data_IF_006261182172
#
_entry.id   IF_006261182172
#
_cell.length_a   1.000
_cell.length_b   1.000
_cell.length_c   1.000
_cell.angle_alpha   90.00
_cell.angle_beta   90.00
_cell.angle_gamma   90.00
#
_symmetry.space_group_name_H-M   'P 1'
#
loop_
_entity.id
_entity.type
_entity.pdbx_description
1 polymer ?
#
# COMPACT_ATOMS: atom_id res chain seq x y z
N UNK A 1 -14.12 3.84 2.08
CA UNK A 1 -14.46 2.85 0.40
C UNK A 1 -15.22 1.84 0.98
N UNK A 2 -16.61 1.85 0.76
CA UNK A 2 -17.19 0.47 0.36
C UNK A 2 -17.19 -0.67 -0.79
N UNK A 3 -16.73 -2.02 -0.14
CA UNK A 3 -17.42 -3.23 -1.05
C UNK A 3 -18.05 -3.88 -0.76
N UNK A 4 -18.78 -4.93 -1.56
CA UNK A 4 -19.84 -6.11 -1.43
C UNK A 4 -18.87 -7.47 -1.61
N UNK A 5 -18.97 -7.44 0.05
CA UNK A 5 -17.70 -8.91 0.65
C UNK A 5 -18.59 -10.07 1.21
N UNK A 6 -18.73 -11.13 0.27
CA UNK A 6 -19.53 -12.39 0.72
C UNK A 6 -21.09 -11.65 0.62
N UNK A 7 -21.67 -11.13 -0.48
CA UNK A 7 -23.03 -10.23 -0.37
C UNK A 7 -23.08 -8.84 0.42
N UNK A 8 -22.45 -8.81 1.38
CA UNK A 8 -22.09 -7.80 2.36
C UNK A 8 -21.42 -6.71 2.50
N UNK A 9 -21.99 -5.77 2.56
CA UNK A 9 -21.71 -4.30 2.57
C UNK A 9 -20.71 -4.19 3.51
N UNK A 10 -19.47 -3.89 2.86
CA UNK A 10 -18.14 -3.73 3.84
C UNK A 10 -17.64 -2.10 4.06
N UNK A 11 -17.89 -1.22 4.46
CA UNK A 11 -17.08 0.27 4.49
C UNK A 11 -15.67 0.02 5.32
N UNK A 12 -14.77 0.58 4.60
CA UNK A 12 -13.87 0.24 4.59
C UNK A 12 -13.02 1.79 4.84
N UNK A 13 -12.29 1.88 6.01
CA UNK A 13 -11.70 2.74 6.85
C UNK A 13 -10.34 3.05 6.88
N UNK A 14 -10.12 4.35 6.48
CA UNK A 14 -8.66 4.29 7.18
C UNK A 14 -8.08 4.77 8.42
N UNK A 15 -8.33 3.86 8.92
CA UNK A 15 -8.47 4.65 10.83
C UNK A 15 -7.08 3.44 11.56
N UNK A 16 -6.85 4.02 12.72
CA UNK A 16 -5.75 3.31 13.25
C UNK A 16 -5.60 1.67 13.56
N UNK A 17 -7.17 0.98 13.44
CA UNK A 17 -7.38 -0.14 13.02
C UNK A 17 -6.79 -0.99 12.05
N UNK A 18 -7.34 -0.40 11.14
CA UNK A 18 -6.74 -0.82 9.47
C UNK A 18 -5.17 -0.74 9.14
N UNK A 19 -4.26 0.30 9.74
CA UNK A 19 -3.13 0.60 9.60
C UNK A 19 -2.42 -0.33 10.57
N UNK A 20 -2.82 -0.60 11.60
CA UNK A 20 -2.36 -1.31 12.43
C UNK A 20 -2.50 -3.07 12.56
N UNK A 21 -3.29 -3.49 11.84
CA UNK A 21 -3.54 -4.64 10.86
C UNK A 21 -2.48 -4.57 9.54
N UNK A 22 -2.49 -3.52 8.83
CA UNK A 22 -1.51 -3.34 7.61
C UNK A 22 -0.17 -3.63 8.03
N UNK A 23 0.68 -3.08 8.88
CA UNK A 23 1.85 -2.76 9.47
C UNK A 23 2.52 -4.59 10.17
N UNK A 24 1.01 -5.29 10.82
CA UNK A 24 1.13 -6.51 11.42
C UNK A 24 1.24 -7.42 9.94
N UNK A 25 0.68 -7.66 9.23
CA UNK A 25 0.36 -8.31 7.83
C UNK A 25 1.64 -8.43 6.79
N UNK A 26 1.74 -6.82 6.60
CA UNK A 26 2.38 -6.36 5.26
C UNK A 26 3.81 -5.82 5.68
N UNK A 27 3.95 -5.97 6.83
CA UNK A 27 5.61 -4.78 6.92
C UNK A 27 6.52 -6.07 7.05
N UNK A 28 7.81 -5.75 6.45
CA UNK A 28 8.97 -6.69 6.36
C UNK A 28 9.25 -7.96 7.68
N UNK A 29 9.20 -8.61 7.14
CA UNK A 29 9.27 -9.65 8.44
C UNK A 29 11.59 -9.73 9.04
N UNK A 30 11.74 -9.43 9.91
CA UNK A 30 12.69 -9.98 10.47
C UNK A 30 12.96 -11.76 10.36
N UNK A 31 14.23 -11.48 9.66
CA UNK A 31 14.73 -13.15 9.54
C UNK A 31 15.11 -13.84 11.10
N UNK A 32 15.64 -12.77 11.98
CA UNK A 32 15.67 -13.35 13.42
C UNK A 32 14.84 -13.44 14.33
N UNK A 33 14.00 -12.67 14.45
CA UNK A 33 12.78 -12.25 15.54
C UNK A 33 11.43 -13.20 15.06
N UNK A 34 11.27 -12.72 13.63
CA UNK A 34 9.99 -13.54 12.46
C UNK A 34 8.91 -12.00 12.86
N UNK A 35 9.58 -10.88 13.80
CA UNK A 35 8.37 -10.15 14.32
C UNK A 35 8.35 -9.51 12.50
N UNK A 36 7.09 -8.78 12.82
CA UNK A 36 6.65 -7.69 11.06
C UNK A 36 7.07 -6.08 11.53
N UNK A 37 7.59 -5.65 10.68
CA UNK A 37 8.07 -4.24 11.10
C UNK A 37 7.26 -2.78 10.66
N UNK A 38 7.02 -1.64 11.41
CA UNK A 38 6.15 -0.92 10.90
C UNK A 38 5.82 -0.43 9.43
N UNK A 39 6.69 -0.39 8.62
CA UNK A 39 6.46 -0.79 7.30
C UNK A 39 5.45 -0.88 6.17
N UNK A 40 4.92 -2.03 6.73
CA UNK A 40 3.64 -2.27 5.50
C UNK A 40 2.57 -1.30 4.66
N UNK A 41 2.29 0.13 5.75
CA UNK A 41 1.60 1.36 5.05
C UNK A 41 2.35 1.46 3.99
N UNK A 42 3.82 1.75 4.24
CA UNK A 42 4.43 2.56 3.21
C UNK A 42 4.29 1.14 2.14
N UNK A 43 5.02 0.17 1.79
CA UNK A 43 4.89 -1.30 1.25
C UNK A 43 3.55 -0.99 0.47
N UNK A 44 2.61 -1.29 1.21
CA UNK A 44 0.92 -0.64 0.43
C UNK A 44 0.82 0.16 -0.30
N UNK A 45 1.28 1.78 0.33
CA UNK A 45 1.42 2.79 -0.43
C UNK A 45 1.48 2.64 -1.97
N UNK A 46 2.85 2.33 -1.87
CA UNK A 46 3.32 2.24 -3.30
C UNK A 46 2.57 0.90 -4.00
N UNK A 47 2.34 -0.11 -3.72
CA UNK A 47 1.34 -0.76 -4.28
C UNK A 47 0.22 -0.22 -5.13
N UNK A 48 -0.51 0.29 -4.29
CA UNK A 48 -1.57 1.43 -4.66
C UNK A 48 -1.04 2.63 -6.19
N UNK A 49 0.21 2.78 -5.70
CA UNK A 49 0.84 3.90 -6.98
C UNK A 49 1.11 2.84 -7.85
N UNK A 50 1.23 1.86 -7.84
CA UNK A 50 1.86 1.15 -9.02
C UNK A 50 0.51 0.20 -9.81
N UNK A 51 -0.35 0.37 -8.94
CA UNK A 51 -2.09 -0.34 -9.43
C UNK A 51 -1.76 -1.58 -9.62
N UNK A 52 -1.37 -2.34 -8.04
CA UNK A 52 -0.40 -3.79 -8.49
C UNK A 52 -1.92 -4.55 -7.58
N UNK A 53 -2.31 -5.32 -8.05
CA UNK A 53 -3.44 -6.33 -7.55
C UNK A 53 -3.73 -6.70 -6.67
N UNK A 54 -2.64 -7.01 -6.05
CA UNK A 54 -2.61 -7.77 -4.67
C UNK A 54 -2.90 -6.47 -4.08
N UNK A 55 -2.48 -5.56 -4.01
CA UNK A 55 -3.17 -4.23 -3.24
C UNK A 55 -4.95 -4.66 -3.06
N UNK A 56 -5.47 -4.82 -3.76
CA UNK A 56 -6.94 -4.72 -4.01
C UNK A 56 -7.60 -5.78 -2.50
N UNK A 57 -6.45 -6.84 -2.95
CA UNK A 57 -6.75 -8.28 -1.97
C UNK A 57 -6.46 -8.45 -0.73
N UNK A 58 -5.22 -7.65 -0.80
CA UNK A 58 -4.54 -7.55 0.65
C UNK A 58 -5.91 -6.96 1.65
N UNK A 59 -5.65 -5.53 0.73
CA UNK A 59 -7.03 -4.84 1.65
C UNK A 59 -8.12 -5.40 2.14
N UNK A 60 -9.04 -6.12 0.72
CA UNK A 60 -10.12 -6.82 1.22
C UNK A 60 -10.21 -7.44 2.84
N UNK A 61 -9.28 -8.63 2.65
CA UNK A 61 -8.91 -9.47 3.71
C UNK A 61 -8.30 -9.18 4.91
N UNK A 62 -7.85 -8.09 4.99
CA UNK A 62 -7.40 -6.99 6.11
C UNK A 62 -8.70 -6.45 6.75
N UNK A 63 -9.80 -5.81 5.97
CA UNK A 63 -11.53 -5.77 6.28
C UNK A 63 -11.86 -6.56 6.96
N UNK A 64 -11.68 -7.93 6.33
CA UNK A 64 -12.74 -8.96 6.58
C UNK A 64 -11.84 -9.76 6.34
N UNK A 65 -11.39 -10.49 7.89
CA UNK A 65 -10.62 -11.83 8.02
C UNK A 65 -10.98 -13.27 7.54
N UNK A 66 -12.39 -13.27 7.15
CA UNK A 66 -12.70 -14.47 6.39
C UNK A 66 -12.80 -14.37 5.45
N UNK A 67 -12.95 -13.22 4.69
CA UNK A 67 -12.73 -13.26 3.04
C UNK A 67 -11.15 -13.79 2.62
N UNK A 68 -11.52 -15.08 1.66
CA UNK A 68 -10.85 -15.55 1.08
C UNK A 68 -10.31 -15.10 0.01
N UNK A 69 -9.25 -15.56 -0.80
CA UNK A 69 -8.64 -14.19 -2.39
C UNK A 69 -9.68 -14.65 -3.30
N UNK A 70 -10.49 -15.56 -3.48
CA UNK A 70 -11.66 -15.64 -4.63
C UNK A 70 -12.90 -14.78 -3.42
N UNK A 71 -13.21 -14.70 -2.80
CA UNK A 71 -14.09 -13.81 -2.38
C UNK A 71 -13.44 -12.16 -2.56
N UNK A 72 -12.18 -11.73 -2.32
CA UNK A 72 -11.72 -10.71 -2.75
C UNK A 72 -11.83 -10.52 -3.93
N UNK A 73 -11.46 -11.36 -4.83
CA UNK A 73 -11.73 -10.91 -6.32
C UNK A 73 -12.82 -10.61 -7.10
N UNK A 74 -13.93 -11.82 -6.27
CA UNK A 74 -15.61 -11.21 -6.50
C UNK A 74 -15.72 -10.09 -5.82
N UNK A 75 -15.52 -9.45 -5.11
CA UNK A 75 -16.14 -8.07 -4.30
C UNK A 75 -15.04 -6.86 -5.47
N UNK A 76 -13.74 -6.84 -5.94
CA UNK A 76 -13.48 -6.23 -6.88
C UNK A 76 -14.31 -6.05 -8.21
N UNK A 77 -14.08 -7.49 -8.99
CA UNK A 77 -14.85 -7.77 -9.96
C UNK A 77 -16.58 -7.20 -9.95
N UNK A 78 -17.33 -7.20 -8.63
CA UNK A 78 -18.49 -6.46 -8.81
C UNK A 78 -18.36 -4.81 -8.55
N UNK A 79 -17.41 -4.35 -8.25
CA UNK A 79 -17.12 -2.61 -8.14
C UNK A 79 -16.60 -2.14 -9.31
N UNK A 80 -15.98 -2.94 -10.73
CA UNK A 80 -15.89 -2.59 -11.91
C UNK A 80 -17.25 -2.92 -12.47
N UNK A 81 -17.48 -1.16 -13.06
CA UNK A 81 -18.24 -1.33 -13.97
C UNK A 81 -17.95 -2.25 -15.57
N UNK A 82 -18.81 -3.21 -15.77
CA UNK A 82 -18.79 -3.63 -17.38
C UNK A 82 -18.74 -2.80 -18.75
N UNK A 83 -19.44 -1.84 -18.27
CA UNK A 83 -19.13 -1.18 -19.43
C UNK A 83 -18.48 0.39 -19.46
N UNK A 84 -17.63 0.30 -18.48
CA UNK A 84 -16.06 1.05 -18.41
C UNK A 84 -14.92 0.86 -17.13
N UNK A 85 -14.81 -0.35 -17.46
CA UNK A 85 -14.21 -1.38 -16.83
C UNK A 85 -12.79 -1.10 -16.61
N UNK A 86 -11.84 -0.25 -17.57
CA UNK A 86 -10.83 0.21 -17.34
C UNK A 86 -10.49 1.37 -16.21
N UNK A 87 -11.60 2.50 -16.83
CA UNK A 87 -11.84 3.78 -15.68
C UNK A 87 -12.18 3.58 -14.10
N UNK A 88 -13.52 2.48 -13.81
CA UNK A 88 -13.39 2.28 -12.90
C UNK A 88 -12.62 1.06 -11.91
N UNK A 89 -11.93 0.66 -12.43
CA UNK A 89 -10.42 -0.07 -11.77
C UNK A 89 -9.57 0.68 -11.72
N UNK A 90 -8.87 1.79 -12.22
CA UNK A 90 -8.07 2.64 -12.23
C UNK A 90 -8.73 3.57 -11.19
N UNK A 91 -10.47 4.12 -11.46
CA UNK A 91 -10.75 4.84 -9.91
C UNK A 91 -10.73 3.82 -8.55
N UNK A 92 -11.00 2.90 -8.41
CA UNK A 92 -10.75 2.15 -7.31
C UNK A 92 -9.32 2.77 -6.33
N UNK A 93 -7.84 2.63 -7.40
CA UNK A 93 -6.94 3.05 -7.16
C UNK A 93 -6.75 4.54 -6.83
N UNK A 94 -6.71 5.44 -7.39
CA UNK A 94 -7.36 6.84 -6.98
C UNK A 94 -7.89 6.79 -5.98
N UNK A 95 -8.80 6.67 -5.51
CA UNK A 95 -9.76 6.74 -4.08
C UNK A 95 -8.73 6.35 -3.02
N UNK A 96 -8.50 5.02 -3.32
CA UNK A 96 -7.66 4.50 -2.27
C UNK A 96 -6.37 5.29 -1.92
N UNK A 97 -5.78 5.96 -2.96
CA UNK A 97 -4.62 7.12 -2.50
C UNK A 97 -5.21 7.70 -2.12
N UNK A 98 -6.08 8.40 -2.37
CA UNK A 98 -7.02 9.56 -1.54
C UNK A 98 -7.16 9.44 0.17
N UNK A 99 -8.02 8.37 0.09
CA UNK A 99 -8.41 7.73 1.22
C UNK A 99 -7.10 7.88 2.28
N UNK A 100 -5.73 6.77 1.43
CA UNK A 100 -4.69 7.02 2.34
C UNK A 100 -4.01 8.33 2.98
N UNK A 101 -4.00 9.30 2.04
CA UNK A 101 -3.36 10.30 1.96
C UNK A 101 -4.08 11.31 3.15
N UNK A 102 -5.31 11.85 3.33
CA UNK A 102 -6.49 12.05 3.70
C UNK A 102 -6.42 11.66 5.42
N UNK A 103 -5.97 10.29 5.28
CA UNK A 103 -6.14 9.56 6.47
C UNK A 103 -4.59 10.43 7.23
N UNK A 104 -4.45 11.00 8.79
CA UNK A 104 -3.46 11.26 9.47
C UNK A 104 -2.81 9.83 10.00
N UNK A 105 -3.53 9.32 10.33
CA UNK A 105 -2.55 7.52 10.55
C UNK A 105 -1.97 7.37 9.73
N UNK A 106 -2.97 7.49 8.69
CA UNK A 106 -1.91 6.78 6.95
C UNK A 106 -0.46 7.24 6.66
N UNK A 107 -0.90 8.78 5.95
CA UNK A 107 -0.34 9.82 5.95
C UNK A 107 1.15 9.33 7.10
N UNK A 108 0.93 10.11 8.13
CA UNK A 108 2.01 10.14 8.97
C UNK A 108 3.06 8.45 8.73
N UNK A 109 2.22 7.41 8.70
CA UNK A 109 3.32 5.98 8.10
C UNK A 109 3.87 6.32 6.76
N UNK A 110 3.49 7.27 5.81
CA UNK A 110 4.02 6.75 4.51
C UNK A 110 5.18 7.53 4.88
N UNK A 111 4.94 9.18 5.18
CA UNK A 111 5.73 9.85 5.92
C UNK A 111 7.11 9.34 5.78
N UNK A 112 7.05 8.95 7.10
CA UNK A 112 8.04 7.59 7.61
C UNK A 112 8.39 6.93 7.14
N UNK A 113 7.85 6.09 6.19
CA UNK A 113 8.22 5.03 5.21
C UNK A 113 9.41 5.78 4.43
N UNK A 114 8.79 7.28 3.58
CA UNK A 114 9.75 7.42 2.70
C UNK A 114 11.27 8.34 3.07
N UNK A 115 11.11 9.17 5.03
CA UNK A 115 12.02 9.17 5.50
C UNK A 115 13.09 7.97 6.00
N UNK A 116 12.71 6.92 6.00
CA UNK A 116 13.46 5.50 6.31
C UNK A 116 14.68 5.56 4.78
N UNK A 117 13.54 5.75 3.88
CA UNK A 117 14.18 5.36 2.56
C UNK A 117 14.88 6.14 2.19
N UNK A 118 14.76 7.92 2.31
CA UNK A 118 16.15 8.58 1.86
C UNK A 118 17.63 8.29 3.36
N UNK A 119 17.13 8.20 4.35
CA UNK A 119 18.33 7.52 5.40
C UNK A 119 18.99 6.29 4.70
N UNK A 120 18.32 5.05 4.28
CA UNK A 120 18.72 4.19 3.46
C UNK A 120 19.56 4.14 2.31
N UNK A 121 19.11 5.14 1.43
CA UNK A 121 19.20 6.35 0.06
C UNK A 121 21.55 6.39 0.43
N UNK A 122 21.14 7.52 1.64
CA UNK A 122 22.13 8.10 2.00
C UNK A 122 23.38 7.02 2.67
N UNK A 123 23.02 6.13 3.10
CA UNK A 123 23.94 5.14 3.62
C UNK A 123 24.90 4.09 2.80
N UNK A 124 23.36 4.17 1.53
CA UNK A 124 24.84 3.77 -0.05
C UNK A 124 25.24 4.51 -0.78
N UNK A 125 25.21 5.47 -0.98
CA UNK A 125 25.56 6.94 -1.08
C UNK A 125 27.10 7.00 -0.86
N UNK A 126 27.24 6.01 0.31
CA UNK A 126 28.89 6.33 0.62
C UNK A 126 29.46 5.15 0.98
N UNK A 127 29.07 4.07 -0.09
CA UNK A 127 29.58 2.82 -0.51
C UNK A 127 30.41 3.02 -1.70
N UNK A 128 30.17 3.71 -2.31
CA UNK A 128 30.67 4.42 -4.08
C UNK A 128 30.49 3.04 -4.94
N UNK A 129 30.28 2.21 -4.53
CA UNK A 129 30.62 1.22 -5.48
C UNK A 129 29.36 1.52 -7.07
N UNK A 130 29.46 0.76 -8.42
CA UNK A 130 28.32 0.62 -8.88
C UNK A 130 26.89 0.34 -9.23
N UNK A 131 26.74 -0.81 -8.11
CA UNK A 131 25.75 -1.52 -8.03
C UNK A 131 25.33 -0.62 -6.46
N UNK A 132 25.91 -0.02 -5.32
CA UNK A 132 24.97 0.87 -4.78
C UNK A 132 24.80 2.42 -5.45
N UNK A 133 25.17 2.87 -6.81
CA UNK A 133 25.00 3.98 -7.18
C UNK A 133 23.58 4.05 -8.07
N UNK A 134 23.39 2.40 -9.06
CA UNK A 134 22.05 1.70 -9.60
C UNK A 134 20.75 1.91 -8.38
N UNK A 135 21.25 1.11 -7.49
CA UNK A 135 19.94 0.82 -6.18
C UNK A 135 19.89 2.31 -5.38
N UNK A 136 20.56 3.40 -5.60
CA UNK A 136 20.21 4.73 -5.08
C UNK A 136 19.55 5.65 -6.25
N UNK A 137 19.57 5.55 -7.27
CA UNK A 137 18.29 5.89 -8.60
C UNK A 137 17.45 5.13 -8.33
N UNK A 138 17.13 4.10 -8.14
CA UNK A 138 15.70 3.30 -8.13
C UNK A 138 14.65 3.97 -7.08
N UNK A 139 15.52 3.86 -5.71
CA UNK A 139 15.10 4.11 -4.44
C UNK A 139 15.01 6.20 -4.83
N UNK A 140 15.64 6.61 -5.19
CA UNK A 140 14.99 8.12 -5.10
C UNK A 140 13.94 8.21 -6.36
N UNK A 141 14.01 7.80 -7.05
CA UNK A 141 12.56 7.42 -8.48
C UNK A 141 11.72 7.20 -7.16
N UNK A 142 11.25 6.40 -6.53
CA UNK A 142 10.20 5.71 -5.71
C UNK A 142 10.00 6.75 -4.36
N UNK A 143 10.96 7.64 -3.67
CA UNK A 143 10.64 8.57 -2.59
C UNK A 143 10.14 9.62 -3.74
N UNK A 144 10.34 10.00 -4.67
CA UNK A 144 10.10 10.85 -6.15
C UNK A 144 8.73 10.92 -5.90
N UNK A 145 8.08 9.56 -6.49
CA UNK A 145 7.07 9.48 -7.00
C UNK A 145 5.80 9.42 -5.51
N UNK A 146 6.33 8.97 -4.58
CA UNK A 146 5.30 8.74 -3.15
C UNK A 146 5.11 9.91 -2.15
N UNK A 147 6.55 11.08 -2.63
CA UNK A 147 5.84 12.32 -2.27
C UNK A 147 5.05 13.47 -3.14
N UNK A 148 5.23 12.93 -4.46
CA UNK A 148 4.52 13.76 -5.53
C UNK A 148 2.92 13.66 -5.21
N UNK A 149 2.47 12.17 -4.85
CA UNK A 149 1.67 11.41 -4.56
C UNK A 149 0.65 12.15 -2.71
N UNK A 150 1.77 12.74 -2.55
CA UNK A 150 1.28 13.46 -0.93
C UNK A 150 0.57 14.65 -1.13
N UNK A 151 1.10 15.34 -2.32
CA UNK A 151 0.72 16.56 -2.33
C UNK A 151 -1.31 16.89 -2.84
#
# INVERSE_FOLDING_TARGET
MEFLIKNKPVDIKFNYALMFKMNKRLGTKDKETGERGSDGVGAFFLKVLDCDDTALTDLIQLADKTATEDDAIKAIEAKVDPENEEETYLQIFEDLKSEMVESGFFKTKILKYIENMEQSTEMLKARKDENSKLQVVAVQRLVSRMKDALK
#
